data_IF_501149778843
#
_entry.id   IF_501149778843
#
_cell.length_a   1.000
_cell.length_b   1.000
_cell.length_c   1.000
_cell.angle_alpha   90.00
_cell.angle_beta   90.00
_cell.angle_gamma   90.00
#
_symmetry.space_group_name_H-M   'P 1'
#
loop_
_entity.id
_entity.type
_entity.pdbx_description
1 polymer ?
#
# COMPACT_ATOMS: atom_id res chain seq x y z
N UNK A 1 5.18 -17.71 9.04
CA UNK A 1 3.86 -16.44 10.23
C UNK A 1 3.08 -15.85 8.34
N UNK A 2 2.15 -16.07 8.21
CA UNK A 2 1.38 -14.90 7.13
C UNK A 2 1.12 -13.51 7.63
N UNK A 3 1.39 -12.80 6.83
CA UNK A 3 1.17 -11.14 6.71
C UNK A 3 -0.37 -10.82 5.76
N UNK A 4 -1.20 -10.84 6.36
CA UNK A 4 -2.41 -10.54 5.51
C UNK A 4 -2.47 -9.38 4.75
N UNK A 5 -2.72 -8.80 3.58
CA UNK A 5 -2.79 -7.86 2.71
C UNK A 5 -3.86 -7.31 2.69
N UNK A 6 -4.48 -5.99 2.61
CA UNK A 6 -5.19 -5.14 1.95
C UNK A 6 -4.85 -3.89 0.82
N UNK A 7 -4.95 -4.80 0.13
CA UNK A 7 -4.18 -3.75 -1.06
C UNK A 7 -5.00 -2.34 -1.49
N UNK A 8 -4.98 -1.24 -0.91
CA UNK A 8 -5.63 0.36 -1.09
C UNK A 8 -4.45 1.04 -1.40
N UNK A 9 -4.55 2.39 -1.88
CA UNK A 9 -5.86 2.83 -2.42
C UNK A 9 -5.86 2.57 -3.94
N UNK A 10 -4.96 1.86 -4.67
CA UNK A 10 -4.85 1.48 -6.20
C UNK A 10 -5.33 -0.43 -5.95
N UNK A 11 -5.42 -0.46 -7.14
CA UNK A 11 -5.66 -2.31 -7.34
C UNK A 11 -7.00 -2.79 -6.44
N UNK A 12 -8.23 -1.59 -6.32
CA UNK A 12 -9.15 -1.78 -5.25
C UNK A 12 -10.40 -1.54 -6.34
N UNK A 13 -9.91 -2.65 -7.39
CA UNK A 13 -11.41 -2.81 -8.29
C UNK A 13 -12.72 -3.32 -7.73
N UNK A 14 -12.65 -4.50 -6.69
CA UNK A 14 -13.19 -5.12 -5.91
C UNK A 14 -14.42 -4.28 -5.38
N UNK A 15 -13.52 -3.58 -4.33
CA UNK A 15 -14.46 -2.47 -3.71
C UNK A 15 -15.33 -1.68 -4.28
N UNK A 16 -14.50 -0.78 -5.84
CA UNK A 16 -15.45 0.20 -6.46
C UNK A 16 -16.31 -0.79 -7.32
N UNK A 17 -16.24 -2.29 -7.53
CA UNK A 17 -17.33 -2.60 -8.02
C UNK A 17 -18.58 -2.81 -7.01
N UNK A 18 -18.01 -3.32 -5.80
CA UNK A 18 -19.35 -3.01 -4.17
C UNK A 18 -20.09 -1.83 -4.59
N UNK A 19 -18.81 -0.89 -4.81
CA UNK A 19 -19.73 0.76 -4.48
C UNK A 19 -19.04 1.42 -5.54
N UNK A 20 -19.81 1.51 -6.33
CA UNK A 20 -19.24 2.41 -7.69
C UNK A 20 -18.90 3.99 -7.48
N UNK A 21 -19.44 4.31 -6.36
CA UNK A 21 -18.88 5.89 -5.59
C UNK A 21 -17.93 6.23 -5.19
N UNK A 22 -16.99 4.61 -4.27
CA UNK A 22 -15.96 4.55 -4.10
C UNK A 22 -14.82 4.62 -5.22
N UNK A 23 -14.89 4.68 -6.47
CA UNK A 23 -13.98 4.26 -7.83
C UNK A 23 -13.95 6.20 -7.58
N UNK A 24 -12.53 6.19 -8.60
CA UNK A 24 -12.43 7.10 -9.23
C UNK A 24 -12.42 7.64 -10.20
N UNK A 25 -12.98 8.44 -10.73
CA UNK A 25 -13.31 8.69 -12.11
C UNK A 25 -12.35 9.16 -12.62
N UNK A 26 -11.58 10.05 -11.93
CA UNK A 26 -10.43 10.35 -12.74
C UNK A 26 -9.24 9.40 -13.33
N UNK A 27 -9.41 8.61 -12.14
CA UNK A 27 -7.69 7.98 -11.97
C UNK A 27 -7.94 6.50 -12.72
N UNK A 28 -9.36 6.09 -12.76
CA UNK A 28 -9.66 5.08 -13.15
C UNK A 28 -10.69 3.79 -11.77
N UNK A 29 -11.15 2.83 -12.27
CA UNK A 29 -12.12 2.59 -11.15
C UNK A 29 -11.12 1.64 -9.86
N UNK A 30 -10.02 0.57 -10.97
CA UNK A 30 -9.04 0.55 -9.45
C UNK A 30 -8.60 1.43 -8.33
N UNK A 31 -8.60 2.54 -8.77
CA UNK A 31 -8.11 3.51 -7.84
C UNK A 31 -9.50 3.74 -6.86
N UNK A 32 -9.12 4.08 -5.64
CA UNK A 32 -10.28 4.29 -4.56
C UNK A 32 -10.31 5.97 -4.88
N UNK A 33 -11.56 6.92 -5.14
CA UNK A 33 -11.48 8.02 -4.47
C UNK A 33 -11.00 8.59 -2.78
N UNK A 34 -10.00 8.85 -2.75
CA UNK A 34 -9.27 9.80 -1.81
C UNK A 34 -9.66 10.89 -1.58
N UNK A 35 -10.30 12.11 -2.16
CA UNK A 35 -11.51 13.06 -1.44
C UNK A 35 -13.18 12.54 -1.31
N UNK A 36 -13.08 11.04 -1.06
CA UNK A 36 -14.31 10.61 -0.96
C UNK A 36 -14.33 10.54 0.22
N UNK A 37 -14.94 11.39 1.56
CA UNK A 37 -14.81 10.54 3.20
C UNK A 37 -15.63 9.27 3.17
N UNK A 38 -16.58 8.96 2.56
CA UNK A 38 -16.98 7.61 2.47
C UNK A 38 -16.32 6.51 2.13
N UNK A 39 -15.05 6.39 1.34
CA UNK A 39 -14.13 5.59 1.07
C UNK A 39 -13.38 5.23 2.44
N UNK A 40 -13.40 6.42 3.38
CA UNK A 40 -12.33 5.94 4.73
C UNK A 40 -13.47 5.49 5.96
N UNK A 41 -14.42 5.83 5.40
CA UNK A 41 -14.97 5.43 6.55
C UNK A 41 -15.69 4.01 6.33
N UNK A 42 -15.75 3.73 5.24
CA UNK A 42 -15.52 2.20 4.64
C UNK A 42 -14.56 0.97 4.81
N UNK A 43 -13.60 1.46 4.59
CA UNK A 43 -11.84 1.38 4.89
C UNK A 43 -11.61 1.15 6.33
N UNK A 44 -11.78 2.37 7.45
CA UNK A 44 -11.75 2.49 8.51
C UNK A 44 -12.67 1.01 9.02
N UNK A 45 -13.95 1.11 8.98
CA UNK A 45 -14.99 -0.19 9.11
C UNK A 45 -14.10 -1.27 9.32
N UNK A 46 -13.47 -1.93 7.77
CA UNK A 46 -13.24 -3.10 7.24
C UNK A 46 -11.94 -3.25 8.10
N UNK A 47 -10.83 -2.40 8.29
CA UNK A 47 -9.67 -2.52 8.65
C UNK A 47 -10.44 -3.19 10.50
N UNK A 48 -11.31 -2.35 11.25
CA UNK A 48 -11.80 -2.61 12.53
C UNK A 48 -11.99 -3.93 12.59
N UNK A 49 -13.17 -4.57 11.33
CA UNK A 49 -13.78 -5.68 11.60
C UNK A 49 -12.82 -6.74 11.38
N UNK A 50 -11.34 -6.02 10.52
CA UNK A 50 -10.03 -7.57 10.61
C UNK A 50 -9.16 -7.46 11.91
N UNK A 51 -9.02 -6.30 12.79
CA UNK A 51 -8.11 -6.26 13.79
C UNK A 51 -8.77 -6.29 15.36
N UNK A 52 -9.98 -6.06 14.84
CA UNK A 52 -10.82 -5.96 16.59
C UNK A 52 -11.16 -7.12 17.10
N UNK A 53 -11.30 -7.06 18.51
CA UNK A 53 -11.68 -8.26 19.11
C UNK A 53 -11.01 -9.40 19.89
N UNK A 54 -11.41 -10.34 20.60
CA UNK A 54 -10.32 -10.91 21.04
C UNK A 54 -9.60 -12.19 20.44
N UNK A 55 -10.51 -12.41 19.36
CA UNK A 55 -10.11 -13.43 17.97
C UNK A 55 -10.28 -12.71 16.44
N UNK A 56 -9.56 -11.88 16.49
CA UNK A 56 -9.44 -10.85 15.40
C UNK A 56 -9.09 -12.17 13.88
N UNK A 57 -9.49 -11.68 12.75
CA UNK A 57 -9.22 -12.40 11.73
C UNK A 57 -7.95 -12.59 11.40
N UNK A 58 -7.08 -11.54 11.69
CA UNK A 58 -6.20 -10.80 11.21
C UNK A 58 -5.13 -11.44 12.78
N UNK A 59 -5.10 -12.19 13.12
CA UNK A 59 -4.28 -13.02 14.39
C UNK A 59 -2.46 -12.57 14.34
N UNK A 60 -2.22 -12.75 13.34
CA UNK A 60 -0.53 -12.27 13.19
C UNK A 60 -0.06 -10.79 13.69
N UNK A 61 1.03 -10.35 14.20
CA UNK A 61 1.65 -9.47 14.32
C UNK A 61 1.44 -8.37 13.22
N UNK A 62 1.73 -8.64 12.01
CA UNK A 62 2.38 -8.19 10.86
C UNK A 62 0.80 -7.69 10.07
N UNK A 63 0.45 -6.62 9.76
CA UNK A 63 -0.20 -6.24 8.37
C UNK A 63 0.36 -5.48 7.45
N UNK A 64 -0.32 -5.90 6.18
CA UNK A 64 0.31 -5.20 5.22
C UNK A 64 -0.81 -4.34 4.41
N UNK A 65 -0.88 -2.97 4.33
CA UNK A 65 -1.66 -2.06 3.75
C UNK A 65 -1.81 -1.74 2.30
N UNK A 66 -1.02 -2.50 1.22
CA UNK A 66 -1.28 -2.01 -0.24
C UNK A 66 0.01 -1.12 -0.26
N UNK A 67 -1.26 0.15 -0.75
CA UNK A 67 -0.59 1.66 -0.70
C UNK A 67 0.78 1.67 -2.28
N UNK A 68 0.71 0.58 -3.57
CA UNK A 68 1.36 0.68 -4.44
C UNK A 68 0.41 1.46 -5.68
N UNK A 69 1.18 2.03 -6.56
CA UNK A 69 0.91 2.95 -7.73
C UNK A 69 -0.17 3.64 -7.79
N UNK A 70 -0.52 4.20 -6.43
CA UNK A 70 -1.57 5.30 -7.00
C UNK A 70 -1.08 6.25 -7.64
N UNK A 71 -2.32 7.00 -8.37
CA UNK A 71 -2.18 8.41 -9.50
C UNK A 71 -0.75 9.47 -8.34
N UNK A 72 -0.12 10.18 -9.12
CA UNK A 72 0.56 11.22 -9.11
C UNK A 72 0.34 12.10 -9.91
N UNK A 73 -0.70 12.52 -10.56
CA UNK A 73 -0.69 13.53 -12.14
C UNK A 73 -1.06 14.46 -11.31
N UNK A 74 -0.91 15.22 -10.13
CA UNK A 74 -0.76 16.60 -9.71
C UNK A 74 -0.46 16.95 -8.17
N UNK A 75 -0.52 17.68 -7.44
CA UNK A 75 0.43 17.99 -5.97
C UNK A 75 -1.19 17.52 -5.37
N UNK A 76 -2.21 17.93 -5.03
CA UNK A 76 -3.25 17.70 -4.54
C UNK A 76 -3.24 16.23 -4.13
N UNK A 77 -3.19 15.36 -5.26
CA UNK A 77 -3.66 13.75 -5.37
C UNK A 77 -2.93 13.09 -4.25
N UNK A 78 -0.98 13.41 -4.89
CA UNK A 78 -0.08 12.94 -4.37
C UNK A 78 -0.08 13.51 -2.34
N UNK A 79 -0.51 14.50 -2.45
CA UNK A 79 -0.29 15.05 -0.80
C UNK A 79 -1.77 13.72 0.23
N UNK A 80 -3.04 14.21 -0.63
CA UNK A 80 -3.71 13.47 -0.34
C UNK A 80 -3.82 11.55 0.13
N UNK A 81 -2.70 10.93 -1.04
CA UNK A 81 -2.22 9.76 -0.96
C UNK A 81 -1.27 9.83 -0.06
N UNK A 82 -0.48 10.61 0.15
CA UNK A 82 0.62 10.53 1.49
C UNK A 82 0.08 10.71 2.53
N UNK A 83 -1.09 11.10 3.03
CA UNK A 83 -1.84 11.86 4.16
C UNK A 83 -3.15 10.09 4.41
N UNK A 84 -2.88 9.48 3.27
CA UNK A 84 -3.85 7.92 3.79
C UNK A 84 -2.95 7.44 4.01
N UNK A 85 -1.98 6.85 3.41
CA UNK A 85 -0.98 5.77 3.88
C UNK A 85 -0.70 6.29 5.05
N UNK A 86 -0.32 7.85 5.98
CA UNK A 86 0.11 8.12 7.41
C UNK A 86 -1.15 7.26 7.97
N UNK A 87 -2.47 7.73 7.55
CA UNK A 87 -3.63 7.51 8.41
C UNK A 87 -4.06 5.92 8.23
N UNK A 88 -3.74 4.88 7.71
CA UNK A 88 -3.45 3.69 7.69
C UNK A 88 -2.28 2.93 8.44
N UNK A 89 -1.60 3.82 7.93
CA UNK A 89 -0.12 2.80 9.18
C UNK A 89 -0.51 3.63 10.84
N UNK A 90 -1.11 4.91 11.23
CA UNK A 90 -1.54 4.67 12.32
C UNK A 90 -3.01 4.05 13.17
N UNK A 91 -3.95 3.98 11.93
CA UNK A 91 -5.30 2.79 11.75
C UNK A 91 -4.52 1.63 12.32
N UNK A 92 -3.81 0.77 11.64
CA UNK A 92 -3.38 -0.62 12.14
C UNK A 92 -2.47 -0.71 13.37
N UNK A 93 -1.51 0.36 13.52
CA UNK A 93 -0.92 0.85 15.16
C UNK A 93 -1.82 0.65 16.21
N UNK A 94 -3.30 1.28 16.05
CA UNK A 94 -3.66 0.98 17.25
C UNK A 94 -4.04 -0.42 17.82
N UNK A 95 -4.07 -1.20 17.01
CA UNK A 95 -4.37 -2.60 17.39
C UNK A 95 -2.66 -3.29 17.91
N UNK A 96 -1.93 -2.02 17.77
CA UNK A 96 -0.77 -3.37 18.33
C UNK A 96 0.23 -4.27 16.75
N UNK A 97 -0.20 -3.70 15.78
CA UNK A 97 0.11 -4.23 14.79
C UNK A 97 1.52 -4.04 13.90
N UNK A 98 2.68 -4.22 13.58
CA UNK A 98 3.54 -3.79 12.45
C UNK A 98 2.88 -4.08 11.25
N UNK A 99 2.98 -2.62 10.46
CA UNK A 99 2.58 -2.41 8.89
C UNK A 99 3.74 -2.65 8.32
N UNK A 100 3.29 -3.01 7.49
CA UNK A 100 3.71 -3.24 5.80
C UNK A 100 3.55 -2.71 4.50
N UNK A 101 4.11 -2.18 3.65
CA UNK A 101 3.54 -1.57 2.83
C UNK A 101 4.51 -1.74 1.34
N UNK A 102 3.74 -1.23 0.18
CA UNK A 102 4.39 -1.30 -0.78
C UNK A 102 5.28 0.01 -0.96
N UNK A 103 6.57 0.18 -1.67
CA UNK A 103 7.12 1.18 -1.58
C UNK A 103 6.49 2.59 -2.71
N UNK A 104 5.81 3.32 -2.70
CA UNK A 104 4.99 4.47 -3.23
C UNK A 104 5.83 5.64 -3.27
N UNK A 105 6.63 6.52 -2.42
CA UNK A 105 7.06 7.47 -1.91
C UNK A 105 8.01 7.78 -2.61
N UNK A 106 8.83 7.74 -3.43
CA UNK A 106 9.67 8.41 -4.53
C UNK A 106 8.90 8.86 -5.87
N UNK A 107 7.94 8.06 -6.07
CA UNK A 107 6.67 8.25 -6.97
C UNK A 107 5.53 9.46 -6.56
N UNK A 108 5.18 9.54 -5.10
CA UNK A 108 4.64 10.08 -4.92
C UNK A 108 5.37 11.30 -3.90
N UNK A 109 5.97 11.90 -4.57
CA UNK A 109 7.14 13.22 -4.01
C UNK A 109 5.83 13.91 -3.39
N UNK A 110 6.18 14.53 -1.68
CA UNK A 110 5.31 15.52 -1.58
C UNK A 110 5.37 15.87 -0.08
N UNK A 111 5.34 17.24 0.56
CA UNK A 111 5.19 17.24 1.49
C UNK A 111 4.64 16.98 2.69
N UNK A 112 3.34 16.13 2.77
CA UNK A 112 2.60 15.53 4.07
C UNK A 112 3.41 14.37 4.13
N UNK A 113 3.63 14.50 5.75
CA UNK A 113 4.67 13.44 6.52
C UNK A 113 3.68 12.26 6.72
N UNK A 114 4.84 11.12 6.00
CA UNK A 114 4.60 9.74 6.09
C UNK A 114 5.10 9.11 7.28
N UNK A 115 4.74 8.40 8.51
CA UNK A 115 5.59 7.96 9.54
C UNK A 115 6.27 6.91 9.10
N UNK A 116 7.73 6.66 9.37
CA UNK A 116 8.41 5.58 8.83
C UNK A 116 8.74 4.42 10.15
N UNK A 117 8.82 5.41 11.38
CA UNK A 117 8.53 4.39 12.92
C UNK A 117 7.37 3.51 12.81
N UNK A 118 8.15 1.79 13.23
CA UNK A 118 6.99 0.61 12.86
C UNK A 118 6.62 0.51 11.61
N UNK A 119 7.58 0.77 10.97
CA UNK A 119 6.71 0.23 9.17
C UNK A 119 7.67 -0.46 8.24
N UNK A 120 7.40 -1.61 7.71
CA UNK A 120 8.40 -2.01 6.65
C UNK A 120 7.99 -1.87 5.34
N UNK A 121 8.65 -1.49 4.90
CA UNK A 121 8.61 -1.02 3.29
C UNK A 121 9.20 -1.87 2.23
N UNK A 122 8.52 -2.81 1.18
CA UNK A 122 8.86 -3.67 0.38
C UNK A 122 9.34 -2.50 -0.93
N UNK A 123 10.47 -2.22 -1.11
CA UNK A 123 10.56 -1.50 -2.08
C UNK A 123 11.04 -2.81 -3.74
N UNK A 124 10.03 -2.69 -4.62
CA UNK A 124 10.20 -3.73 -5.76
C UNK A 124 10.48 -3.10 -6.54
N UNK A 125 10.44 -1.38 -7.19
CA UNK A 125 10.37 -0.87 -7.91
C UNK A 125 11.45 0.42 -7.60
N UNK A 126 12.64 0.96 -7.87
CA UNK A 126 13.19 2.31 -7.55
C UNK A 126 12.48 3.42 -7.83
N UNK A 127 11.47 3.43 -8.54
CA UNK A 127 10.99 5.03 -9.45
C UNK A 127 9.64 4.86 -8.70
N UNK A 128 9.11 3.54 -7.63
CA UNK A 128 8.05 4.02 -7.29
C UNK A 128 8.87 4.49 -5.35
N UNK A 129 10.01 2.94 -4.86
CA UNK A 129 10.70 4.22 -4.00
C UNK A 129 12.24 3.28 -3.79
N UNK A 130 13.22 4.69 -4.07
CA UNK A 130 14.27 4.80 -4.05
C UNK A 130 14.83 4.34 -2.87
N UNK A 131 15.23 3.12 -2.62
CA UNK A 131 16.06 2.32 -1.98
C UNK A 131 16.80 3.36 -0.32
N UNK A 132 17.55 4.23 -0.96
CA UNK A 132 18.65 5.21 -0.53
C UNK A 132 17.58 6.21 0.30
N UNK A 133 16.79 6.93 -0.50
CA UNK A 133 15.94 7.86 -0.22
C UNK A 133 14.98 7.31 1.30
N UNK A 134 14.13 6.11 1.07
CA UNK A 134 13.57 5.75 1.98
C UNK A 134 14.74 5.34 3.56
N UNK A 135 15.44 5.01 2.74
CA UNK A 135 16.74 4.91 4.21
C UNK A 135 16.81 5.96 4.93
N UNK A 136 16.62 6.86 4.28
CA UNK A 136 17.31 8.34 4.63
C UNK A 136 15.62 8.47 5.66
N UNK A 137 15.00 8.33 5.16
CA UNK A 137 13.71 8.76 5.99
C UNK A 137 13.35 8.03 6.84
N UNK A 138 14.17 6.91 7.20
CA UNK A 138 13.95 6.12 8.66
C UNK A 138 13.18 4.82 8.43
N UNK A 139 13.01 4.01 7.22
CA UNK A 139 11.84 3.06 6.78
C UNK A 139 13.18 1.58 7.05
N UNK A 140 12.37 0.86 7.37
CA UNK A 140 13.12 -0.61 7.73
C UNK A 140 12.76 -1.12 5.96
N UNK A 141 13.59 -1.74 5.10
CA UNK A 141 12.98 -2.15 4.00
C UNK A 141 13.40 -3.51 3.80
N UNK A 142 12.47 -4.32 3.25
CA UNK A 142 13.27 -5.17 2.17
C UNK A 142 12.61 -5.34 0.91
N UNK A 143 14.05 -6.05 0.00
CA UNK A 143 14.41 -5.38 -1.10
C UNK A 143 13.67 -7.14 -2.19
N UNK A 144 12.81 -6.31 -2.94
CA UNK A 144 12.04 -6.90 -3.74
C UNK A 144 12.03 -6.82 -5.25
N UNK A 145 13.00 -6.51 -5.95
CA UNK A 145 13.37 -5.52 -7.15
C UNK A 145 12.29 -6.57 -7.86
N UNK A 146 11.47 -6.29 -8.45
CA UNK A 146 10.48 -6.80 -9.59
C UNK A 146 11.45 -7.74 -10.79
N UNK A 147 12.10 -7.49 -11.49
CA UNK A 147 13.50 -7.76 -12.66
C UNK A 147 14.05 -8.94 -11.97
N UNK A 148 14.47 -9.06 -10.98
CA UNK A 148 15.05 -10.64 -10.35
C UNK A 148 13.89 -11.71 -9.78
N UNK A 149 13.27 -10.78 -9.13
CA UNK A 149 12.35 -11.83 -8.20
C UNK A 149 10.76 -11.88 -8.26
N UNK A 150 10.26 -11.86 -9.46
CA UNK A 150 8.70 -11.71 -9.55
C UNK A 150 8.83 -12.83 -10.53
N UNK A 151 8.19 -13.61 -10.15
CA UNK A 151 7.89 -15.14 -11.28
C UNK A 151 6.61 -14.99 -11.70
N UNK A 152 5.85 -14.40 -12.65
CA UNK A 152 4.53 -14.42 -12.73
C UNK A 152 3.76 -15.35 -14.30
N UNK A 153 3.80 -16.46 -14.03
CA UNK A 153 4.01 -17.22 -15.10
C UNK A 153 2.36 -17.07 -16.03
N UNK A 154 2.85 -16.84 -17.37
CA UNK A 154 1.76 -16.33 -18.76
C UNK A 154 1.03 -14.85 -18.01
N UNK A 155 1.97 -14.11 -18.04
CA UNK A 155 1.90 -12.44 -17.64
C UNK A 155 2.13 -11.46 -18.22
N UNK A 156 2.54 -11.85 -19.83
CA UNK A 156 2.84 -11.53 -20.83
C UNK A 156 4.42 -10.95 -20.28
N UNK A 157 4.95 -9.86 -20.21
CA UNK A 157 6.64 -9.69 -19.65
C UNK A 157 7.08 -9.93 -18.75
N UNK A 158 6.65 -10.66 -18.05
CA UNK A 158 7.08 -11.27 -16.38
C UNK A 158 7.85 -12.59 -17.06
N UNK A 159 8.66 -12.82 -16.22
CA UNK A 159 9.29 -14.27 -16.16
C UNK A 159 8.39 -15.39 -15.36
N UNK A 160 8.96 -16.95 -16.19
CA UNK A 160 7.81 -17.71 -15.87
C UNK A 160 9.04 -18.17 -14.87
N UNK A 161 9.85 -18.19 -14.35
CA UNK A 161 10.80 -18.56 -13.74
C UNK A 161 11.70 -17.99 -12.92
N UNK A 162 12.68 -18.03 -11.85
CA UNK A 162 13.79 -17.46 -11.21
C UNK A 162 15.08 -17.69 -11.73
N UNK A 163 15.41 -16.82 -12.54
CA UNK A 163 16.95 -16.44 -13.18
C UNK A 163 17.82 -16.76 -11.82
N UNK A 164 18.43 -17.17 -11.33
CA UNK A 164 19.73 -17.41 -10.11
C UNK A 164 21.08 -17.18 -10.64
N UNK A 165 21.32 -16.42 -11.90
CA UNK A 165 22.55 -16.33 -12.55
C UNK A 165 22.85 -15.03 -12.65
N UNK A 166 21.73 -13.69 -12.11
CA UNK A 166 22.14 -12.26 -11.88
C UNK A 166 23.13 -12.13 -10.90
#
# INVERSE_FOLDING_TARGET
NIIPELDVPAHSLCFSRFREEYGSKEYGMDHLDLFNPNVYTFLDSLFTEYLEGEDPVFVGKNVHIGTDEYSNKDKAVVEKFRSFIDHYIRHVEKYGKQVYLWGSLTHAKGDTPVKAENVIMQCWYPKYANPNDMIQQGYKLVSIPSWTTYIVPAAGYYKDYLDIKM
#
